data_IF_053425188386
#
_entry.id   IF_053425188386
#
_cell.length_a   1.000
_cell.length_b   1.000
_cell.length_c   1.000
_cell.angle_alpha   90.00
_cell.angle_beta   90.00
_cell.angle_gamma   90.00
#
_symmetry.space_group_name_H-M   'P 1'
#
loop_
_entity.id
_entity.type
_entity.pdbx_description
1 polymer ?
#
# COMPACT_ATOMS: atom_id res chain seq x y z
N UNK A 1 3.50 4.93 -4.33
CA UNK A 1 2.64 5.34 -5.18
C UNK A 1 1.44 5.12 -4.91
N UNK A 2 0.28 6.02 -4.94
CA UNK A 2 -0.94 6.03 -4.80
C UNK A 2 -1.68 6.26 -6.35
N UNK A 3 -2.83 5.82 -6.95
CA UNK A 3 -3.41 5.85 -7.46
C UNK A 3 -4.84 6.82 -7.47
N UNK A 4 -5.52 7.59 -8.07
CA UNK A 4 -6.62 8.00 -8.35
C UNK A 4 -7.44 7.61 -8.75
N UNK A 5 -8.73 7.02 -8.27
CA UNK A 5 -9.83 6.11 -8.30
C UNK A 5 -10.25 6.23 -9.45
N UNK A 6 -10.56 5.21 -10.22
CA UNK A 6 -11.48 5.11 -11.51
C UNK A 6 -12.41 5.92 -11.38
N UNK A 7 -12.94 6.56 -12.74
CA UNK A 7 -14.05 6.77 -12.88
C UNK A 7 -13.97 8.45 -12.32
N UNK A 8 -12.96 9.00 -11.24
CA UNK A 8 -12.79 10.24 -10.88
C UNK A 8 -12.84 11.18 -12.06
N UNK A 9 -13.92 12.19 -11.97
CA UNK A 9 -13.90 13.36 -13.09
C UNK A 9 -13.89 14.65 -12.37
N UNK A 10 -12.77 15.19 -12.69
CA UNK A 10 -12.64 16.70 -12.84
C UNK A 10 -13.21 17.22 -13.95
N UNK A 11 -14.22 18.27 -13.50
CA UNK A 11 -15.20 19.03 -13.66
C UNK A 11 -14.32 20.48 -14.51
N UNK A 12 -14.66 20.49 -15.94
CA UNK A 12 -13.75 21.81 -16.69
C UNK A 12 -13.66 23.08 -15.61
N UNK A 13 -12.32 23.97 -15.38
CA UNK A 13 -12.00 24.32 -14.00
C UNK A 13 -12.42 24.58 -12.42
N UNK A 14 -12.50 22.81 -12.65
CA UNK A 14 -12.58 22.40 -11.08
C UNK A 14 -11.49 22.42 -10.61
N UNK A 15 -11.94 21.49 -9.36
CA UNK A 15 -10.20 20.94 -8.59
C UNK A 15 -10.04 19.39 -7.83
N UNK A 16 -9.58 18.86 -7.91
CA UNK A 16 -9.57 17.41 -6.53
C UNK A 16 -9.13 17.61 -5.69
N UNK A 17 -8.99 18.17 -4.15
CA UNK A 17 -8.27 17.67 -3.48
C UNK A 17 -7.89 16.24 -2.76
N UNK A 18 -6.59 16.04 -2.26
CA UNK A 18 -6.57 15.10 -2.09
C UNK A 18 -5.48 15.09 -0.81
N UNK A 19 -6.01 14.14 0.21
CA UNK A 19 -5.32 14.31 1.74
C UNK A 19 -4.28 13.29 1.45
N UNK A 20 -2.83 13.91 1.79
CA UNK A 20 -2.03 13.25 1.93
C UNK A 20 -1.51 12.59 3.73
N UNK A 21 -2.18 11.69 4.25
CA UNK A 21 -2.36 11.61 5.15
C UNK A 21 -1.92 10.49 6.15
N UNK A 22 -1.39 9.64 4.71
CA UNK A 22 -1.56 8.17 5.03
C UNK A 22 -2.36 7.24 5.86
N UNK A 23 -3.94 7.73 5.60
CA UNK A 23 -4.77 7.00 5.77
C UNK A 23 -5.08 5.95 5.20
N UNK A 24 -4.23 4.49 5.46
CA UNK A 24 -4.01 3.65 4.17
C UNK A 24 -5.89 3.15 4.41
N UNK A 25 -6.57 3.31 4.12
CA UNK A 25 -8.01 2.80 3.80
C UNK A 25 -8.06 2.82 2.02
N UNK A 26 -8.90 1.77 1.81
CA UNK A 26 -9.24 1.28 0.47
C UNK A 26 -9.87 2.21 -0.43
N UNK A 27 -9.16 2.38 -1.93
CA UNK A 27 -9.82 3.53 -1.89
C UNK A 27 -10.79 3.71 -2.80
N UNK A 28 -11.67 4.92 -2.68
CA UNK A 28 -13.05 5.13 -2.55
C UNK A 28 -13.89 5.06 -1.34
N UNK A 29 -13.46 5.23 -0.34
CA UNK A 29 -14.16 5.57 1.24
C UNK A 29 -14.25 6.61 1.43
N UNK A 30 -15.56 6.70 1.28
CA UNK A 30 -16.03 8.26 1.91
C UNK A 30 -15.63 8.13 3.41
N UNK A 31 -14.78 9.75 3.77
CA UNK A 31 -14.60 9.55 4.79
C UNK A 31 -15.43 10.66 5.74
N UNK A 32 -16.10 9.97 6.95
CA UNK A 32 -17.21 10.58 7.79
C UNK A 32 -16.62 11.43 8.72
N UNK A 33 -15.45 11.41 9.31
CA UNK A 33 -14.42 12.27 10.69
C UNK A 33 -15.03 13.97 10.57
N UNK A 34 -15.64 14.57 11.18
CA UNK A 34 -15.70 15.64 11.19
C UNK A 34 -14.66 16.66 12.10
N UNK A 35 -13.36 16.60 11.62
CA UNK A 35 -12.61 16.81 12.15
C UNK A 35 -11.91 18.55 11.91
N UNK A 36 -12.60 19.04 10.59
CA UNK A 36 -12.49 20.55 10.16
C UNK A 36 -13.41 21.18 9.94
N UNK A 37 -13.51 22.81 9.76
CA UNK A 37 -14.52 23.48 10.09
C UNK A 37 -15.03 23.18 8.55
N UNK A 38 -14.61 22.86 6.94
CA UNK A 38 -15.04 22.50 6.13
C UNK A 38 -15.30 21.48 5.47
N UNK A 39 -15.56 20.33 6.52
CA UNK A 39 -15.87 19.31 6.18
C UNK A 39 -17.50 19.53 5.76
N UNK A 40 -17.92 20.28 5.44
CA UNK A 40 -19.76 20.58 4.57
C UNK A 40 -19.43 20.31 3.39
N UNK A 41 -18.10 19.67 2.52
CA UNK A 41 -18.16 19.47 0.88
C UNK A 41 -18.56 18.37 1.10
N UNK A 42 -19.92 18.01 0.45
CA UNK A 42 -21.12 16.83 -0.64
C UNK A 42 -19.58 16.12 -1.60
N UNK A 43 -18.69 16.58 -1.37
CA UNK A 43 -17.68 15.65 -1.87
C UNK A 43 -16.76 14.85 -1.57
N UNK A 44 -16.80 13.57 -2.47
CA UNK A 44 -15.77 12.62 -2.26
C UNK A 44 -14.29 13.00 -1.63
N UNK A 45 -14.32 13.09 -0.60
CA UNK A 45 -12.57 13.15 -0.39
C UNK A 45 -11.86 12.22 0.10
N UNK A 46 -10.85 11.97 -1.14
CA UNK A 46 -9.79 11.20 -1.24
C UNK A 46 -8.33 11.06 -0.17
N UNK A 47 -7.96 10.31 0.75
CA UNK A 47 -7.02 10.17 1.26
C UNK A 47 -6.07 9.38 0.72
N UNK A 48 -4.65 9.25 0.48
CA UNK A 48 -3.51 9.15 0.09
C UNK A 48 -2.66 8.10 1.28
N UNK A 49 -2.42 6.97 0.95
CA UNK A 49 -1.04 5.82 1.25
C UNK A 49 0.12 6.49 1.46
N UNK A 50 0.42 7.56 1.52
CA UNK A 50 1.84 8.31 1.71
C UNK A 50 1.21 9.64 2.68
N UNK A 51 2.26 10.37 3.60
CA UNK A 51 2.17 11.74 4.09
C UNK A 51 3.10 12.65 2.97
N UNK A 52 2.85 13.90 3.02
CA UNK A 52 3.91 14.41 2.45
C UNK A 52 4.27 15.59 3.77
N UNK A 53 5.94 15.14 3.48
CA UNK A 53 6.94 16.02 4.56
C UNK A 53 6.87 17.55 4.74
N UNK A 54 6.92 17.84 5.93
CA UNK A 54 7.09 19.29 6.44
C UNK A 54 8.61 19.84 5.75
N UNK A 55 9.62 19.47 5.69
CA UNK A 55 10.54 19.73 5.50
C UNK A 55 10.68 19.95 4.03
N UNK A 56 9.92 19.37 3.04
CA UNK A 56 10.02 19.56 1.30
C UNK A 56 10.28 18.13 0.95
N UNK A 57 9.96 17.93 0.13
CA UNK A 57 9.54 16.67 -0.80
C UNK A 57 9.14 16.64 -2.32
N UNK A 58 9.36 16.03 -3.34
CA UNK A 58 8.75 16.00 -4.67
C UNK A 58 7.57 15.31 -4.84
N UNK A 59 6.72 16.09 -6.02
CA UNK A 59 5.33 14.74 -6.09
C UNK A 59 5.57 15.33 -7.44
N UNK A 60 5.06 14.37 -8.23
CA UNK A 60 4.81 13.77 -9.12
C UNK A 60 3.40 13.61 -10.06
N UNK A 61 2.51 13.62 -10.96
CA UNK A 61 1.27 13.88 -11.42
C UNK A 61 1.80 12.41 -12.69
N UNK A 62 1.62 11.42 -12.46
CA UNK A 62 1.61 10.49 -13.87
C UNK A 62 0.72 10.06 -14.68
N UNK A 63 0.74 10.00 -15.67
CA UNK A 63 -0.64 9.61 -16.80
C UNK A 63 0.20 8.10 -16.96
N UNK A 64 -1.17 7.14 -16.18
CA UNK A 64 -0.49 5.74 -16.84
C UNK A 64 -1.01 5.78 -18.38
N UNK A 65 -0.41 4.46 -19.20
CA UNK A 65 0.03 4.40 -20.33
C UNK A 65 -1.76 3.12 -20.23
N UNK A 66 -1.38 2.28 -21.55
CA UNK A 66 -2.13 1.49 -21.64
C UNK A 66 -2.63 0.86 -20.49
N UNK A 67 -3.02 0.20 -20.28
CA UNK A 67 -2.60 -1.12 -19.50
C UNK A 67 -2.72 -2.45 -20.16
N UNK A 68 -1.95 -3.41 -19.69
CA UNK A 68 -1.89 -4.50 -20.34
C UNK A 68 -2.18 -5.88 -19.68
N UNK A 69 -2.14 -6.85 -19.84
CA UNK A 69 -2.65 -7.88 -19.37
C UNK A 69 -1.28 -8.76 -19.11
N UNK A 70 -0.90 -9.36 -18.40
CA UNK A 70 0.35 -10.30 -18.10
C UNK A 70 -0.18 -11.34 -17.09
N UNK A 71 -0.37 -12.64 -17.80
CA UNK A 71 -0.68 -14.10 -17.45
C UNK A 71 0.80 -14.05 -16.70
N UNK A 72 0.78 -14.63 -15.76
CA UNK A 72 1.82 -15.18 -14.30
C UNK A 72 2.27 -16.57 -14.64
N UNK A 73 0.65 -16.82 -14.22
CA UNK A 73 0.30 -18.63 -13.85
C UNK A 73 -0.75 -18.97 -14.90
N UNK A 74 -0.65 -19.05 -16.33
CA UNK A 74 -1.69 -20.04 -17.14
C UNK A 74 -2.93 -20.80 -16.76
N UNK A 75 -4.09 -20.68 -16.99
CA UNK A 75 -4.55 -21.95 -16.78
C UNK A 75 -4.29 -23.12 -17.33
N UNK A 76 -4.78 -24.38 -16.58
CA UNK A 76 -4.01 -25.24 -17.09
C UNK A 76 -2.52 -25.48 -16.94
N UNK A 77 -1.69 -24.68 -16.43
CA UNK A 77 -0.28 -24.69 -15.98
C UNK A 77 0.24 -26.30 -15.48
N UNK A 78 1.66 -26.47 -15.65
CA UNK A 78 2.33 -27.30 -14.79
C UNK A 78 2.40 -26.91 -13.47
N UNK A 79 1.97 -28.27 -12.53
CA UNK A 79 2.16 -27.58 -11.06
C UNK A 79 2.90 -29.06 -10.35
N UNK A 80 3.70 -28.69 -9.25
CA UNK A 80 4.54 -29.55 -7.95
C UNK A 80 3.01 -29.76 -6.98
N UNK A 81 2.70 -31.49 -7.00
CA UNK A 81 2.08 -31.51 -6.23
C UNK A 81 1.69 -33.07 -5.63
N UNK A 82 1.27 -33.29 -4.32
CA UNK A 82 1.17 -34.21 -3.05
C UNK A 82 0.12 -34.60 -2.86
N UNK A 83 -0.48 -35.69 -3.25
CA UNK A 83 -1.51 -36.62 -3.16
C UNK A 83 -1.24 -37.77 -2.55
N UNK A 84 -0.28 -38.28 -1.44
CA UNK A 84 -0.33 -39.07 -0.53
C UNK A 84 -0.97 -39.05 1.11
N UNK A 85 -1.28 -38.21 1.16
CA UNK A 85 -2.17 -37.96 2.53
C UNK A 85 -1.33 -37.80 3.64
N UNK A 86 0.06 -36.85 3.63
CA UNK A 86 1.14 -36.79 4.65
C UNK A 86 0.92 -35.54 5.03
N UNK A 87 1.09 -35.44 6.15
CA UNK A 87 1.13 -33.99 7.17
C UNK A 87 2.40 -33.46 6.71
N UNK A 88 2.54 -32.24 5.65
CA UNK A 88 3.70 -31.38 5.11
C UNK A 88 4.13 -30.08 6.37
N UNK A 89 3.02 -30.25 7.24
CA UNK A 89 3.49 -28.86 8.34
C UNK A 89 3.32 -27.14 7.63
N UNK A 90 4.36 -26.71 8.20
CA UNK A 90 4.35 -25.13 7.45
C UNK A 90 5.60 -25.23 6.83
N UNK A 91 6.33 -25.88 6.41
CA UNK A 91 7.69 -25.29 5.47
C UNK A 91 6.89 -25.30 4.22
N UNK A 92 6.25 -26.28 4.14
CA UNK A 92 5.96 -26.54 2.37
C UNK A 92 5.52 -25.26 1.57
N UNK A 93 5.00 -24.05 2.74
CA UNK A 93 4.54 -23.32 1.69
C UNK A 93 6.14 -21.98 1.49
N UNK A 94 7.19 -22.17 2.11
CA UNK A 94 8.61 -21.65 1.75
C UNK A 94 9.10 -21.96 0.41
N UNK A 95 9.73 -20.67 -0.53
CA UNK A 95 10.34 -21.01 -1.78
C UNK A 95 11.27 -22.14 -1.75
N UNK A 96 12.38 -22.07 -0.78
CA UNK A 96 13.51 -23.29 -0.72
C UNK A 96 12.82 -24.70 0.13
N UNK A 97 11.44 -24.89 0.01
CA UNK A 97 11.25 -25.94 0.41
C UNK A 97 11.44 -27.05 -0.57
N UNK A 98 12.37 -28.34 -0.16
CA UNK A 98 12.62 -29.47 -1.51
C UNK A 98 11.60 -30.39 -1.63
N UNK A 99 10.73 -30.11 -3.00
CA UNK A 99 9.70 -30.84 -3.29
C UNK A 99 10.06 -31.78 -4.34
N UNK A 100 11.45 -32.05 -4.77
CA UNK A 100 11.74 -32.51 -5.95
C UNK A 100 11.07 -34.40 -5.90
N UNK A 101 10.46 -34.71 -4.27
CA UNK A 101 9.74 -36.02 -4.41
C UNK A 101 8.54 -35.95 -4.64
N UNK A 102 7.92 -34.78 -4.95
CA UNK A 102 6.18 -34.38 -5.61
C UNK A 102 6.60 -34.59 -6.92
N UNK A 103 4.99 -35.45 -7.19
CA UNK A 103 5.06 -35.21 -8.52
C UNK A 103 4.58 -34.20 -9.17
N UNK A 104 4.17 -34.35 -10.45
CA UNK A 104 3.95 -33.20 -11.60
C UNK A 104 2.80 -33.49 -12.79
N UNK A 105 1.62 -32.20 -13.05
CA UNK A 105 0.82 -32.72 -13.61
C UNK A 105 0.38 -31.44 -13.91
N UNK A 106 -0.09 -31.11 -15.34
CA UNK A 106 -1.02 -29.88 -15.55
C UNK A 106 -2.22 -29.71 -14.82
N UNK A 107 -2.64 -28.82 -14.72
CA UNK A 107 -4.06 -28.67 -14.28
C UNK A 107 -4.92 -28.55 -15.23
N UNK A 108 -6.55 -28.99 -14.95
CA UNK A 108 -7.23 -29.05 -13.73
C UNK A 108 -6.59 -30.86 -13.25
N UNK A 109 -6.26 -30.72 -12.00
CA UNK A 109 -5.82 -31.66 -11.42
C UNK A 109 -6.72 -32.39 -10.33
N UNK A 110 -7.05 -33.31 -10.68
CA UNK A 110 -8.05 -33.77 -9.36
C UNK A 110 -8.82 -35.42 -9.97
N UNK A 111 -9.71 -35.57 -9.12
CA UNK A 111 -10.25 -36.99 -9.68
C UNK A 111 -12.07 -36.64 -9.31
N UNK A 112 -12.68 -37.69 -10.13
CA UNK A 112 -14.23 -37.71 -9.57
C UNK A 112 -15.03 -37.26 -11.38
N UNK A 113 -14.92 -36.21 -11.93
CA UNK A 113 -15.51 -36.13 -12.61
C UNK A 113 -15.23 -36.42 -14.21
N UNK A 114 -14.13 -36.76 -14.11
CA UNK A 114 -13.47 -37.16 -15.69
C UNK A 114 -13.28 -36.39 -16.67
N UNK A 115 -12.91 -35.04 -16.43
CA UNK A 115 -13.04 -33.73 -17.57
C UNK A 115 -11.04 -33.79 -16.92
N UNK A 116 -10.83 -34.46 -15.72
CA UNK A 116 -9.43 -33.61 -15.29
C UNK A 116 -8.27 -33.97 -16.17
N UNK A 117 -7.24 -32.64 -16.54
CA UNK A 117 -5.69 -33.72 -17.37
C UNK A 117 -5.05 -34.07 -16.53
N UNK A 118 -5.01 -34.30 -15.05
CA UNK A 118 -4.09 -35.03 -14.28
C UNK A 118 -5.13 -35.26 -13.49
N UNK A 119 -5.24 -37.02 -13.25
CA UNK A 119 -5.59 -37.61 -11.85
C UNK A 119 -4.59 -37.43 -11.03
N UNK A 120 -4.77 -37.22 -9.79
CA UNK A 120 -4.24 -37.63 -8.77
C UNK A 120 -4.96 -39.07 -7.90
N UNK A 121 -4.10 -39.16 -7.07
CA UNK A 121 -4.45 -39.78 -5.90
C UNK A 121 -5.26 -39.56 -4.56
N UNK A 122 -6.22 -40.87 -4.59
CA UNK A 122 -6.90 -40.04 -3.25
C UNK A 122 -6.50 -41.48 -2.03
N UNK A 123 -6.07 -42.14 -2.25
CA UNK A 123 -5.44 -42.92 -0.80
C UNK A 123 -6.16 -44.44 -1.45
N UNK A 124 -5.58 -45.57 -0.51
CA UNK A 124 -6.03 -47.22 -1.00
C UNK A 124 -7.26 -47.33 -0.58
N UNK A 125 -8.22 -46.04 -0.01
CA UNK A 125 -9.73 -46.95 0.33
C UNK A 125 -10.72 -45.70 -0.04
N UNK A 126 -11.80 -45.95 -1.07
CA UNK A 126 -12.57 -44.90 -1.64
C UNK A 126 -13.84 -44.52 -0.41
N UNK A 127 -14.05 -45.35 0.83
CA UNK A 127 -14.71 -44.62 1.51
C UNK A 127 -14.08 -43.75 2.54
N UNK A 128 -12.64 -43.84 2.30
CA UNK A 128 -11.51 -42.63 3.48
C UNK A 128 -10.46 -42.63 2.92
N UNK A 129 -10.81 -41.39 1.89
CA UNK A 129 -10.47 -40.75 1.42
C UNK A 129 -9.09 -39.42 2.57
N UNK A 130 -7.73 -39.60 1.40
CA UNK A 130 -6.67 -38.18 2.06
C UNK A 130 -7.52 -37.10 2.13
N UNK A 131 -7.46 -36.26 2.93
CA UNK A 131 -8.60 -34.95 3.44
C UNK A 131 -7.97 -33.80 2.60
N UNK A 132 -6.33 -33.45 2.20
CA UNK A 132 -5.52 -32.19 1.95
C UNK A 132 -4.81 -33.28 1.00
N UNK A 133 -4.54 -32.46 -0.26
CA UNK A 133 -3.93 -32.60 -1.73
C UNK A 133 -3.37 -30.97 -1.37
N UNK A 134 -1.77 -30.60 -1.46
CA UNK A 134 -0.93 -29.85 -1.77
C UNK A 134 -0.63 -29.46 -3.43
N UNK A 135 -0.49 -28.61 -3.52
CA UNK A 135 0.13 -27.92 -5.08
C UNK A 135 1.14 -26.83 -4.55
N UNK A 136 1.86 -26.72 -5.71
CA UNK A 136 3.20 -26.03 -5.75
C UNK A 136 3.84 -25.66 -7.03
N UNK A 137 3.93 -23.97 -7.23
CA UNK A 137 4.32 -23.59 -7.84
C UNK A 137 5.41 -22.37 -8.15
N UNK A 138 6.50 -22.60 -8.41
CA UNK A 138 7.46 -21.39 -8.47
C UNK A 138 7.79 -20.87 -9.71
N UNK A 139 7.30 -19.40 -9.45
CA UNK A 139 7.53 -18.51 -11.07
C UNK A 139 8.44 -17.26 -10.50
N UNK A 140 8.69 -16.94 -11.77
CA UNK A 140 9.92 -15.49 -11.98
C UNK A 140 9.31 -14.25 -12.26
N UNK A 141 9.07 -13.00 -11.48
CA UNK A 141 8.50 -11.27 -11.98
C UNK A 141 10.25 -10.41 -12.11
N UNK A 142 10.49 -10.58 -13.08
CA UNK A 142 12.00 -9.41 -13.42
C UNK A 142 11.29 -8.29 -13.05
N UNK A 143 10.64 -7.25 -13.09
CA UNK A 143 9.69 -6.59 -12.85
C UNK A 143 8.36 -5.80 -12.22
N UNK A 144 8.58 -6.01 -10.69
CA UNK A 144 7.43 -5.83 -9.82
C UNK A 144 6.86 -4.48 -9.55
N UNK A 145 7.47 -3.68 -10.44
CA UNK A 145 7.25 -1.99 -10.15
C UNK A 145 5.99 -1.68 -11.32
N UNK A 146 6.08 -2.27 -12.12
CA UNK A 146 5.14 -1.90 -13.60
C UNK A 146 4.10 -2.77 -12.88
N UNK A 147 3.57 -3.95 -12.34
CA UNK A 147 2.73 -4.38 -12.11
C UNK A 147 1.79 -3.76 -10.95
N UNK A 148 0.63 -3.54 -11.13
CA UNK A 148 -0.37 -2.93 -10.59
C UNK A 148 -1.77 -2.85 -9.81
N UNK A 149 -1.85 -3.93 -10.38
CA UNK A 149 -3.39 -5.40 -10.21
C UNK A 149 -2.51 -6.99 -10.25
N UNK A 150 -2.99 -7.44 -9.54
CA UNK A 150 -2.83 -8.90 -9.50
C UNK A 150 -4.66 -9.72 -9.21
N UNK A 151 -4.46 -10.78 -10.16
CA UNK A 151 -5.72 -11.41 -9.85
C UNK A 151 -5.31 -12.79 -10.00
N UNK A 152 -6.12 -13.88 -8.44
CA UNK A 152 -6.14 -14.84 -9.11
C UNK A 152 -7.35 -15.33 -9.01
N UNK A 153 -7.66 -16.35 -10.06
CA UNK A 153 -9.06 -16.83 -10.62
C UNK A 153 -8.68 -18.49 -10.00
N UNK A 154 -9.00 -18.96 -9.28
CA UNK A 154 -9.29 -20.44 -8.89
C UNK A 154 -10.15 -21.11 -8.58
N UNK A 155 -10.19 -22.67 -9.20
CA UNK A 155 -10.86 -23.23 -9.60
C UNK A 155 -10.50 -24.06 -8.38
N UNK A 156 -11.52 -24.85 -7.59
CA UNK A 156 -11.63 -25.67 -6.31
C UNK A 156 -13.00 -26.27 -5.75
N UNK A 157 -12.35 -28.04 -5.43
CA UNK A 157 -13.39 -28.51 -4.80
C UNK A 157 -12.88 -29.08 -3.93
N UNK A 158 -13.22 -29.67 -2.04
CA UNK A 158 -14.67 -28.56 -1.92
C UNK A 158 -13.76 -26.86 -1.31
N UNK A 159 -12.66 -27.30 -0.53
CA UNK A 159 -11.99 -25.86 0.15
C UNK A 159 -10.54 -25.73 0.06
N UNK A 160 -10.33 -24.59 0.20
CA UNK A 160 -8.64 -24.09 -0.82
C UNK A 160 -7.85 -22.99 0.50
N UNK A 161 -6.61 -23.30 0.52
CA UNK A 161 -5.90 -21.97 1.23
C UNK A 161 -4.77 -22.04 0.05
N UNK A 162 -4.89 -20.59 -0.29
CA UNK A 162 -3.99 -20.21 -1.07
C UNK A 162 -2.69 -19.20 -0.33
N UNK A 163 -1.21 -19.63 -0.33
CA UNK A 163 -0.21 -18.67 -0.36
C UNK A 163 0.50 -18.27 -0.86
N UNK A 164 1.00 -16.61 -0.77
CA UNK A 164 2.01 -16.15 -1.83
C UNK A 164 2.84 -15.72 -0.79
N UNK A 165 4.43 -16.28 -1.36
CA UNK A 165 5.49 -16.02 -0.38
C UNK A 165 5.60 -16.33 1.25
N UNK A 166 4.35 -17.69 0.94
CA UNK A 166 4.50 -18.07 2.83
C UNK A 166 3.42 -17.12 2.98
N UNK A 167 2.58 -16.04 3.00
CA UNK A 167 1.56 -15.64 3.30
C UNK A 167 -0.14 -15.82 2.12
N UNK A 168 -0.69 -15.95 3.54
CA UNK A 168 -2.36 -16.42 2.97
C UNK A 168 -2.74 -15.36 2.42
N UNK A 169 -3.51 -15.66 1.66
CA UNK A 169 -3.27 -14.72 0.10
C UNK A 169 -5.31 -15.28 -0.05
N UNK A 170 -5.90 -16.50 0.15
CA UNK A 170 -6.63 -16.80 -0.42
C UNK A 170 -7.71 -17.65 0.90
N UNK A 171 -8.33 -17.50 1.45
CA UNK A 171 -8.94 -18.89 1.96
C UNK A 171 -10.78 -18.87 2.08
N UNK A 172 -11.30 -19.93 0.97
CA UNK A 172 -12.15 -19.95 0.50
C UNK A 172 -12.72 -21.86 1.08
N UNK A 173 -13.78 -21.28 1.40
CA UNK A 173 -14.98 -22.61 1.79
C UNK A 173 -13.91 -23.33 3.21
N UNK A 174 -13.35 -22.92 3.82
CA UNK A 174 -12.09 -23.72 4.78
C UNK A 174 -12.72 -22.64 5.91
N UNK A 175 -12.77 -23.35 7.86
CA UNK A 175 -12.92 -22.63 8.56
C UNK A 175 -11.91 -21.57 9.20
N UNK A 176 -12.38 -20.91 9.95
CA UNK A 176 -11.67 -19.59 10.82
C UNK A 176 -10.66 -20.34 11.58
N UNK A 177 -9.46 -19.54 11.85
CA UNK A 177 -8.60 -20.58 12.91
C UNK A 177 -7.33 -21.04 11.90
N UNK A 178 -6.69 -21.89 12.90
CA UNK A 178 -5.63 -23.12 12.32
C UNK A 178 -6.07 -24.23 11.32
N UNK A 179 -5.26 -23.79 10.18
CA UNK A 179 -5.54 -25.53 9.28
C UNK A 179 -4.08 -26.16 9.79
N UNK A 180 -4.73 -27.22 9.90
CA UNK A 180 -4.05 -28.83 9.41
C UNK A 180 -4.32 -29.75 8.42
N UNK A 181 -3.88 -30.81 7.98
CA UNK A 181 -3.48 -31.48 6.98
C UNK A 181 -5.27 -32.00 7.11
N UNK A 182 -5.32 -32.59 8.00
CA UNK A 182 -6.81 -33.53 8.27
C UNK A 182 -8.02 -32.17 8.51
N UNK A 183 -7.62 -30.89 8.72
CA UNK A 183 -8.77 -29.81 8.39
C UNK A 183 -9.67 -30.17 7.59
N UNK A 184 -11.29 -30.76 7.47
CA UNK A 184 -12.08 -30.56 6.95
C UNK A 184 -12.08 -29.41 6.28
N UNK A 185 -13.13 -29.04 4.44
CA UNK A 185 -13.86 -27.79 4.04
C UNK A 185 -15.06 -27.45 4.84
N UNK A 186 -15.63 -26.51 5.13
CA UNK A 186 -16.67 -26.35 5.39
C UNK A 186 -18.13 -26.16 5.28
N UNK A 187 -18.19 -26.73 3.94
CA UNK A 187 -19.43 -27.11 3.18
C UNK A 187 -18.81 -27.91 1.66
N UNK A 188 -20.02 -29.10 1.45
CA UNK A 188 -19.64 -29.49 0.29
C UNK A 188 -19.76 -28.59 -1.21
N UNK A 189 -19.14 -28.26 -1.83
CA UNK A 189 -19.37 -27.87 -2.88
C UNK A 189 -20.04 -28.40 -3.94
N UNK A 190 -21.34 -27.97 -4.88
CA UNK A 190 -22.16 -28.50 -5.64
C UNK A 190 -21.21 -28.41 -6.98
N UNK A 191 -22.00 -29.61 -8.01
CA UNK A 191 -21.51 -29.55 -9.49
C UNK A 191 -21.41 -28.77 -10.63
N UNK A 192 -22.11 -27.76 -9.95
CA UNK A 192 -22.24 -26.58 -10.83
C UNK A 192 -21.78 -25.27 -10.42
N UNK A 193 -20.84 -25.40 -9.16
CA UNK A 193 -19.38 -24.79 -8.82
C UNK A 193 -18.37 -24.83 -8.95
N UNK A 194 -18.34 -26.48 -9.16
CA UNK A 194 -16.93 -26.88 -9.18
C UNK A 194 -16.22 -26.63 -10.50
N UNK A 195 -16.84 -26.00 -11.80
CA UNK A 195 -16.50 -25.98 -13.01
C UNK A 195 -16.04 -24.03 -12.67
N UNK A 196 -16.44 -23.60 -11.55
CA UNK A 196 -16.71 -22.16 -11.65
C UNK A 196 -15.30 -21.21 -11.21
N UNK A 197 -14.52 -20.63 -12.24
CA UNK A 197 -13.68 -20.20 -11.55
C UNK A 197 -13.82 -19.06 -10.48
N UNK A 198 -13.48 -18.54 -9.17
CA UNK A 198 -13.69 -17.51 -8.51
C UNK A 198 -12.50 -16.34 -8.74
N UNK A 199 -12.90 -15.40 -8.76
CA UNK A 199 -12.00 -14.31 -8.66
C UNK A 199 -11.40 -13.81 -7.65
N UNK A 200 -10.05 -13.36 -7.19
CA UNK A 200 -9.38 -12.80 -6.04
C UNK A 200 -8.47 -11.81 -6.52
N UNK A 201 -8.75 -10.87 -5.46
CA UNK A 201 -7.31 -9.52 -5.70
C UNK A 201 -6.31 -10.11 -5.11
N UNK A 202 -5.51 -10.09 -5.54
CA UNK A 202 -3.83 -10.44 -4.63
C UNK A 202 -3.23 -9.23 -4.28
N UNK A 203 -2.48 -8.82 -2.97
CA UNK A 203 -1.70 -7.38 -3.01
C UNK A 203 -0.41 -7.48 -4.13
N UNK A 204 -0.29 -6.51 -4.45
CA UNK A 204 1.02 -6.82 -5.23
C UNK A 204 2.06 -6.28 -4.70
N UNK A 205 2.07 -5.77 -2.97
CA UNK A 205 3.05 -5.65 -2.21
C UNK A 205 4.13 -7.01 -1.94
N UNK A 206 3.01 -8.26 -2.30
CA UNK A 206 3.69 -9.96 -1.81
C UNK A 206 4.50 -10.19 -2.64
N UNK A 207 4.82 -9.71 -3.97
CA UNK A 207 5.45 -9.77 -5.56
C UNK A 207 6.95 -9.68 -4.79
N UNK A 208 7.70 -10.47 -5.10
CA UNK A 208 9.63 -10.12 -5.24
C UNK A 208 10.12 -10.35 -6.50
N UNK A 209 10.73 -9.16 -6.92
CA UNK A 209 11.53 -9.19 -8.12
C UNK A 209 12.39 -10.60 -8.19
N UNK A 210 12.46 -10.99 -8.81
CA UNK A 210 12.99 -12.70 -8.79
C UNK A 210 11.93 -13.68 -8.62
N UNK A 211 12.33 -14.52 -8.40
CA UNK A 211 11.38 -15.74 -7.49
C UNK A 211 10.69 -15.55 -6.88
N UNK A 212 9.10 -16.11 -6.85
CA UNK A 212 8.13 -16.07 -6.05
C UNK A 212 7.26 -17.71 -5.93
N UNK A 213 6.54 -18.09 -5.21
CA UNK A 213 5.95 -19.02 -4.66
C UNK A 213 4.59 -19.43 -4.24
N UNK A 214 3.73 -19.46 -5.41
CA UNK A 214 2.37 -19.81 -4.69
C UNK A 214 2.50 -21.43 -4.06
N UNK A 215 1.79 -21.57 -3.22
CA UNK A 215 1.58 -22.84 -2.58
C UNK A 215 0.06 -23.21 -2.16
N UNK A 216 -0.64 -24.29 -2.92
CA UNK A 216 -2.30 -24.37 -2.41
C UNK A 216 -2.74 -25.47 -1.60
N UNK A 217 -3.43 -25.83 -0.57
CA UNK A 217 -3.87 -27.26 -0.25
C UNK A 217 -5.42 -26.60 -0.32
N UNK A 218 -5.75 -27.85 -0.87
CA UNK A 218 -7.03 -28.13 -1.33
C UNK A 218 -8.06 -29.38 -0.10
N UNK A 219 -8.79 -29.25 0.05
CA UNK A 219 -9.50 -29.82 1.02
C UNK A 219 -10.80 -30.34 1.15
N UNK A 220 -10.97 -31.63 1.44
CA UNK A 220 -12.21 -32.61 1.26
C UNK A 220 -13.35 -31.80 2.22
N UNK A 221 -14.33 -31.75 2.36
CA UNK A 221 -15.42 -31.86 3.00
C UNK A 221 -15.85 -32.82 4.19
N UNK A 222 -15.70 -34.28 3.74
CA UNK A 222 -15.44 -35.28 4.58
C UNK A 222 -14.56 -36.69 3.40
N UNK A 223 -14.10 -37.59 4.47
CA UNK A 223 -13.20 -38.73 3.62
C UNK A 223 -13.92 -39.20 2.54
N UNK A 224 -15.17 -39.28 2.26
CA UNK A 224 -16.33 -39.81 1.47
C UNK A 224 -16.76 -39.00 0.08
N UNK A 225 -15.86 -37.56 0.85
CA UNK A 225 -16.48 -37.28 -1.01
C UNK A 225 -15.58 -37.57 -2.31
N UNK A 226 -17.17 -37.46 -2.81
CA UNK A 226 -16.62 -38.20 -4.18
C UNK A 226 -15.31 -37.87 -4.90
N UNK A 227 -14.87 -36.57 -5.39
CA UNK A 227 -13.90 -35.49 -6.38
C UNK A 227 -13.47 -35.19 -5.63
N UNK A 228 -12.20 -33.96 -6.43
CA UNK A 228 -11.76 -32.89 -5.86
C UNK A 228 -11.07 -32.46 -7.40
N UNK A 229 -10.78 -30.91 -7.11
CA UNK A 229 -10.48 -30.15 -8.52
C UNK A 229 -9.83 -29.11 -7.99
N UNK A 230 -8.41 -29.10 -8.73
CA UNK A 230 -7.85 -27.85 -9.03
C UNK A 230 -7.34 -27.22 -9.90
N UNK A 231 -7.11 -25.62 -9.83
CA UNK A 231 -6.71 -25.15 -11.09
C UNK A 231 -6.90 -23.40 -10.48
N UNK A 232 -5.41 -23.25 -11.19
CA UNK A 232 -5.43 -21.77 -10.71
C UNK A 232 -4.67 -20.17 -11.62
N UNK A 233 -5.41 -19.68 -12.23
CA UNK A 233 -5.01 -18.53 -12.94
C UNK A 233 -4.18 -17.48 -12.13
N UNK A 234 -3.53 -16.76 -12.55
CA UNK A 234 -2.36 -15.66 -11.53
C UNK A 234 -2.10 -14.64 -12.86
N UNK A 235 -3.07 -13.75 -13.50
CA UNK A 235 -3.16 -12.16 -13.77
C UNK A 235 -2.59 -11.09 -13.30
N UNK A 236 -1.47 -10.60 -13.84
CA UNK A 236 -1.43 -9.45 -13.31
C UNK A 236 -1.60 -7.94 -14.42
N UNK A 237 -2.27 -7.18 -14.37
CA UNK A 237 -2.16 -5.90 -14.84
C UNK A 237 -1.23 -4.91 -15.19
N UNK A 238 -0.68 -4.65 -15.85
CA UNK A 238 0.27 -3.39 -16.24
C UNK A 238 0.97 -2.30 -16.86
N UNK A 239 1.08 -1.20 -17.09
CA UNK A 239 1.04 -0.22 -17.51
C UNK A 239 2.52 -0.20 -18.68
N UNK A 240 1.85 -0.47 -19.77
CA UNK A 240 3.22 0.25 -20.82
C UNK A 240 4.36 1.13 -20.43
N UNK A 241 3.60 2.61 -20.37
CA UNK A 241 4.27 3.88 -20.37
C UNK A 241 3.65 4.78 -19.00
N UNK A 242 4.69 5.12 -18.30
CA UNK A 242 3.96 6.11 -17.24
C UNK A 242 4.62 7.32 -17.53
N UNK A 243 3.83 8.42 -17.95
CA UNK A 243 3.78 9.38 -18.25
C UNK A 243 3.96 10.45 -17.68
N UNK A 244 5.06 11.51 -16.96
CA UNK A 244 5.03 12.09 -16.29
C UNK A 244 4.02 13.55 -16.54
N UNK A 245 2.83 13.92 -16.17
CA UNK A 245 1.64 14.87 -16.86
C UNK A 245 2.63 16.43 -16.10
N UNK A 246 2.64 16.32 -14.25
CA UNK A 246 2.99 17.76 -13.99
C UNK A 246 3.66 16.81 -12.51
N UNK A 247 5.15 17.95 -12.12
CA UNK A 247 6.13 17.65 -11.30
C UNK A 247 6.18 18.61 -9.89
N UNK A 248 6.15 18.59 -9.22
CA UNK A 248 5.68 19.96 -7.97
C UNK A 248 7.42 19.43 -7.35
N UNK A 249 8.70 20.30 -6.57
CA UNK A 249 9.42 20.57 -5.81
C UNK A 249 9.01 21.67 -4.66
N UNK A 250 9.00 20.95 -3.74
CA UNK A 250 8.73 22.68 -2.75
C UNK A 250 9.90 21.79 -1.40
N UNK A 251 10.09 23.19 -0.96
CA UNK A 251 10.83 23.27 0.46
C UNK A 251 9.55 23.43 1.46
N UNK A 252 10.52 23.73 2.65
CA UNK A 252 9.90 23.90 4.19
C UNK A 252 8.17 24.59 4.12
N UNK A 253 7.33 23.63 4.61
CA UNK A 253 6.07 24.18 4.71
C UNK A 253 5.82 24.74 5.94
N UNK A 254 4.88 26.33 6.18
CA UNK A 254 4.16 26.49 6.91
C UNK A 254 2.95 25.88 7.11
N UNK A 255 2.87 26.39 8.40
CA UNK A 255 1.67 25.96 8.89
C UNK A 255 0.42 27.57 8.79
N UNK A 256 -0.69 27.35 7.80
CA UNK A 256 -1.66 27.95 7.36
C UNK A 256 -1.05 28.76 5.93
N UNK A 257 -0.33 28.41 5.87
CA UNK A 257 0.25 28.91 4.05
C UNK A 257 0.55 27.79 3.42
N UNK A 258 -0.95 28.12 1.99
CA UNK A 258 -0.16 27.01 1.03
C UNK A 258 0.88 27.67 0.08
N UNK A 259 1.17 26.48 -0.75
CA UNK A 259 2.65 26.34 -1.96
C UNK A 259 1.87 26.30 -3.28
N UNK A 260 1.58 27.20 -4.28
CA UNK A 260 0.91 26.61 -5.58
C UNK A 260 1.57 27.81 -6.33
N UNK A 261 0.87 27.42 -8.01
CA UNK A 261 0.78 28.23 -8.84
C UNK A 261 0.04 29.52 -8.53
N UNK A 262 0.83 30.47 -8.98
CA UNK A 262 0.13 32.02 -9.22
C UNK A 262 -0.63 32.20 -10.66
N UNK A 263 -2.18 32.54 -10.33
CA UNK A 263 -2.97 32.31 -11.22
C UNK A 263 -2.83 33.20 -12.67
N UNK A 264 -1.94 34.38 -12.38
CA UNK A 264 -1.13 35.33 -13.39
C UNK A 264 -0.35 35.41 -14.09
N UNK A 265 0.75 34.29 -13.28
CA UNK A 265 1.60 33.99 -14.28
C UNK A 265 2.56 32.62 -14.24
N UNK A 266 1.95 31.65 -13.32
CA UNK A 266 2.03 30.48 -13.48
C UNK A 266 2.99 30.07 -12.47
N UNK A 267 4.03 31.11 -12.19
CA UNK A 267 4.80 30.71 -11.07
C UNK A 267 4.83 30.28 -9.63
N UNK A 268 5.54 29.59 -8.91
CA UNK A 268 5.25 28.83 -8.08
C UNK A 268 5.48 29.84 -6.97
N UNK A 269 4.78 30.00 -5.75
CA UNK A 269 4.50 31.12 -4.58
C UNK A 269 3.97 30.80 -3.25
N UNK A 270 3.87 31.13 -2.61
CA UNK A 270 3.03 31.01 -1.02
C UNK A 270 2.50 32.36 -0.87
N UNK A 271 1.21 31.48 -0.22
CA UNK A 271 -0.21 31.99 -0.23
C UNK A 271 -0.61 31.65 1.27
N UNK A 272 -0.59 33.26 1.98
CA UNK A 272 -1.12 32.80 3.23
C UNK A 272 -2.53 32.81 3.70
N UNK A 273 -3.06 32.61 3.09
CA UNK A 273 -4.51 32.21 2.41
C UNK A 273 -4.64 31.23 1.83
N UNK A 274 -4.63 29.75 2.09
CA UNK A 274 -4.62 28.26 1.71
C UNK A 274 -6.29 28.82 1.15
N UNK A 275 -6.60 27.86 0.02
CA UNK A 275 -8.19 28.19 -0.63
C UNK A 275 -8.38 26.50 -1.64
N UNK A 276 -8.39 25.39 -0.71
CA UNK A 276 -8.39 24.39 -1.24
C UNK A 276 -9.69 24.14 -1.53
N UNK A 277 -9.47 23.49 -2.95
CA UNK A 277 -10.92 23.25 -3.64
C UNK A 277 -10.88 24.26 -4.72
N UNK A 278 -9.91 25.45 -4.48
CA UNK A 278 -10.11 26.81 -4.95
C UNK A 278 -8.82 27.60 -5.66
N UNK A 279 -9.17 28.44 -6.65
CA UNK A 279 -8.38 28.83 -7.47
C UNK A 279 -7.55 29.92 -6.49
N UNK A 280 -6.00 29.84 -6.38
CA UNK A 280 -5.50 30.54 -5.99
C UNK A 280 -5.47 32.10 -5.87
N UNK A 281 -5.23 32.77 -4.88
CA UNK A 281 -5.34 34.20 -4.88
C UNK A 281 -4.17 35.12 -5.87
N UNK A 282 -4.63 35.81 -6.61
CA UNK A 282 -4.16 36.68 -7.43
C UNK A 282 -2.76 37.01 -7.10
N UNK A 283 -2.79 37.35 -5.68
CA UNK A 283 -1.54 38.01 -4.72
C UNK A 283 -1.14 37.08 -3.94
N UNK A 284 0.32 36.87 -4.42
CA UNK A 284 1.44 35.67 -3.63
C UNK A 284 1.53 36.63 -2.23
N UNK A 285 1.05 36.60 -1.24
CA UNK A 285 0.97 37.40 0.61
C UNK A 285 2.37 37.14 0.90
N UNK A 286 3.62 36.09 0.48
CA UNK A 286 4.58 36.03 0.86
C UNK A 286 6.02 36.45 -0.23
N UNK A 287 6.88 37.10 -0.26
CA UNK A 287 8.10 37.05 -0.92
C UNK A 287 9.00 36.36 -0.86
N UNK A 288 9.07 35.00 -1.41
CA UNK A 288 9.46 33.88 -1.82
C UNK A 288 10.87 33.53 -0.82
N UNK A 289 11.52 34.08 0.54
CA UNK A 289 12.43 33.71 1.16
C UNK A 289 11.34 33.39 2.40
N UNK A 290 11.39 32.10 2.39
CA UNK A 290 10.84 31.43 3.89
C UNK A 290 12.50 31.59 4.45
N UNK A 291 12.35 32.13 5.93
CA UNK A 291 13.77 31.78 6.60
C UNK A 291 13.82 30.59 7.17
N UNK A 292 15.08 30.15 7.32
CA UNK A 292 15.27 28.83 8.23
C UNK A 292 14.95 28.33 9.52
N UNK A 293 15.19 27.74 9.99
CA UNK A 293 14.75 27.87 11.39
C UNK A 293 15.96 28.52 11.73
N UNK A 294 15.67 29.28 12.99
CA UNK A 294 17.02 29.71 14.36
C UNK A 294 17.34 28.88 14.81
N UNK A 295 18.71 28.74 14.64
CA UNK A 295 19.83 27.62 15.91
C UNK A 295 20.05 28.16 17.08
N UNK A 296 19.91 27.20 17.77
CA UNK A 296 20.02 28.10 19.08
C UNK A 296 20.93 27.26 19.83
N UNK A 297 22.37 27.81 20.23
CA UNK A 297 23.55 27.34 20.56
C UNK A 297 23.58 26.31 21.82
N UNK A 298 22.63 26.40 22.65
CA UNK A 298 22.24 25.23 23.80
C UNK A 298 21.04 25.12 23.83
N UNK A 299 21.09 23.55 23.72
CA UNK A 299 19.95 23.00 24.13
C UNK A 299 19.08 23.27 25.80
N UNK A 300 17.55 22.63 25.39
CA UNK A 300 16.93 23.13 26.39
C UNK A 300 17.00 22.23 27.67
N UNK A 301 17.39 23.03 29.02
CA UNK A 301 17.59 22.31 30.17
C UNK A 301 17.66 23.17 31.32
N UNK A 302 18.44 22.66 32.36
CA UNK A 302 18.19 23.04 33.79
C UNK A 302 20.04 22.98 34.27
N UNK A 303 20.66 24.75 34.39
CA UNK A 303 21.71 25.35 34.44
C UNK A 303 21.76 25.31 35.49
N UNK A 304 22.79 25.11 36.31
CA UNK A 304 23.66 25.68 37.67
C UNK A 304 24.18 26.97 37.42
N UNK A 305 24.67 27.48 36.29
CA UNK A 305 25.07 29.06 36.54
C UNK A 305 24.22 29.68 35.43
N UNK A 306 24.62 30.76 35.21
CA UNK A 306 24.21 32.11 34.20
C UNK A 306 24.83 31.06 32.86
N UNK A 307 24.40 31.18 31.81
CA UNK A 307 24.28 30.66 30.05
C UNK A 307 24.68 31.53 28.90
N UNK A 308 25.37 31.65 28.07
CA UNK A 308 25.18 33.01 27.26
C UNK A 308 24.66 31.56 25.92
N UNK A 309 23.61 32.41 25.29
CA UNK A 309 23.07 32.02 24.32
C UNK A 309 23.32 32.76 22.70
N UNK A 310 23.50 31.60 22.08
CA UNK A 310 24.06 32.49 20.92
C UNK A 310 22.68 32.30 19.55
N UNK A 311 21.79 33.04 18.88
CA UNK A 311 21.00 32.69 18.03
C UNK A 311 21.95 32.89 16.35
N UNK A 312 21.45 32.12 15.32
CA UNK A 312 21.88 31.89 13.80
C UNK A 312 20.75 31.53 13.13
N UNK A 313 21.25 31.64 11.96
CA UNK A 313 20.30 31.51 10.63
C UNK A 313 21.36 31.06 9.85
N UNK A 314 20.31 30.61 8.65
CA UNK A 314 21.48 29.54 7.48
C UNK A 314 22.03 30.69 6.60
N UNK A 315 21.43 32.18 6.77
CA UNK A 315 21.85 33.43 6.55
C UNK A 315 22.34 34.35 6.53
N UNK A 316 22.87 35.37 6.62
CA UNK A 316 23.37 36.56 7.41
C UNK A 316 22.65 38.04 6.81
N UNK A 317 21.81 37.40 6.13
CA UNK A 317 20.74 38.54 5.42
C UNK A 317 19.53 38.77 5.99
N UNK A 318 19.58 37.69 7.32
CA UNK A 318 17.88 37.61 7.86
C UNK A 318 17.96 38.38 9.47
N UNK A 319 17.10 38.93 9.70
CA UNK A 319 16.59 39.34 10.92
C UNK A 319 16.38 38.19 11.86
N UNK A 320 16.70 38.14 12.60
CA UNK A 320 16.05 37.67 14.12
C UNK A 320 15.24 38.36 15.40
N UNK A 321 14.60 38.14 15.62
CA UNK A 321 13.44 38.73 16.99
C UNK A 321 13.12 37.45 17.41
N UNK A 322 13.17 37.90 18.94
CA UNK A 322 13.64 37.50 19.99
C UNK A 322 12.49 37.26 21.31
N UNK A 323 11.83 36.74 22.17
CA UNK A 323 10.96 36.68 23.63
C UNK A 323 11.69 36.19 25.02
N UNK A 324 11.71 36.41 25.47
CA UNK A 324 12.20 35.60 27.23
C UNK A 324 11.04 35.36 27.64
N UNK A 325 9.92 35.52 27.49
CA UNK A 325 8.75 35.32 28.58
C UNK A 325 7.73 34.09 27.82
N UNK A 326 8.41 33.50 27.04
CA UNK A 326 7.69 32.15 26.27
C UNK A 326 6.66 33.25 25.08
N UNK A 327 6.55 33.92 24.79
CA UNK A 327 5.46 34.70 23.93
C UNK A 327 5.76 34.10 22.76
N UNK A 328 4.98 34.66 21.27
CA UNK A 328 5.52 34.32 20.07
C UNK A 328 6.32 35.79 19.53
N UNK A 329 7.67 35.61 18.93
CA UNK A 329 8.29 37.05 18.87
C UNK A 329 7.29 37.30 17.68
N UNK A 330 7.47 38.35 17.14
CA UNK A 330 7.02 39.53 16.33
C UNK A 330 8.07 40.27 15.69
N UNK A 331 7.92 41.07 14.95
CA UNK A 331 8.99 41.90 13.88
C UNK A 331 8.95 43.37 15.05
N UNK A 332 7.98 43.72 15.92
CA UNK A 332 7.73 44.37 17.29
C UNK A 332 9.16 43.92 18.32
N UNK A 333 9.06 42.40 18.86
CA UNK A 333 9.84 41.62 19.68
C UNK A 333 11.80 42.41 19.84
N UNK A 334 12.08 42.17 20.33
CA UNK A 334 13.71 42.33 20.66
C UNK A 334 14.42 42.00 19.49
N UNK A 335 15.21 43.04 18.95
CA UNK A 335 16.37 42.39 17.60
C UNK A 335 17.62 41.77 18.21
N UNK A 336 17.98 40.49 17.91
CA UNK A 336 18.90 39.81 18.17
C UNK A 336 20.17 40.46 17.35
N UNK A 337 21.21 41.23 18.04
CA UNK A 337 22.46 41.61 17.78
C UNK A 337 23.02 40.88 18.26
N UNK A 338 23.16 40.70 19.81
CA UNK A 338 24.49 40.22 20.53
C UNK A 338 24.00 39.17 21.44
N UNK A 339 25.00 38.08 21.97
CA UNK A 339 24.31 37.24 22.85
C UNK A 339 23.90 37.28 24.08
N UNK A 340 22.63 36.42 24.24
CA UNK A 340 21.70 36.64 25.39
C UNK A 340 22.14 35.47 26.48
N UNK A 341 22.25 36.58 28.06
CA UNK A 341 22.60 36.20 28.77
C UNK A 341 21.79 35.88 29.33
N UNK A 342 21.73 34.34 29.75
CA UNK A 342 20.26 33.64 30.86
C UNK A 342 20.95 33.36 32.45
N UNK A 343 20.07 34.18 33.37
CA UNK A 343 20.24 34.12 34.53
C UNK A 343 19.69 33.76 35.69
N UNK A 344 18.17 33.70 34.83
CA UNK A 344 17.00 33.02 36.04
C UNK A 344 16.42 31.90 34.44
N UNK A 345 15.04 31.49 35.27
CA UNK A 345 14.82 30.51 34.58
C UNK A 345 13.61 31.38 33.34
N UNK A 346 13.77 30.85 31.91
CA UNK A 346 13.83 32.04 30.97
C UNK A 346 12.93 30.62 29.90
N UNK A 347 11.91 31.53 29.34
CA UNK A 347 11.46 30.69 27.85
C UNK A 347 11.87 31.60 26.76
N UNK A 348 13.28 31.31 26.27
CA UNK A 348 13.56 32.06 24.72
C UNK A 348 12.31 31.51 23.51
N UNK A 349 12.24 32.14 22.91
CA UNK A 349 11.66 32.19 21.61
C UNK A 349 11.83 32.78 20.38
N UNK A 350 12.42 32.68 19.47
CA UNK A 350 12.80 32.96 18.67
C UNK A 350 12.37 32.86 16.84
#
# INVERSE_FOLDING_TARGET
KWRIPDNTVINGEGFLVLWADDYNEVPGRVHTRPYWPWDNFTTQNYHTNFKLSKSGEQLGLFQAGQSETLTIIEDGSLWKYLDNGSDQGSAWIAIGFDDDSWDSGYAELGYGDGDETTVIEYGPDEDNKYITTYFRKVFTIDETEHIHEINARLLRDDGAIVYLNEIEIIRDNMPTGIISYDTQASDAVSSSEEEIFHDWSVPVSLLNNGQNIIAVEIHQVDESSSDISFNLELVATTYADIVLIDSLSFGNQLTDVSFGRNPSDQSWSYFGEPTPGAPNNTTPTINTEISGPVQISIDPGFYQNSITVELSTSSNTEQIYYTLDGSKPVSASSLYSDPIIIESTTVLKA
#
